data_IF_309301430734
#
_entry.id   IF_309301430734
#
_cell.length_a   1.000
_cell.length_b   1.000
_cell.length_c   1.000
_cell.angle_alpha   90.00
_cell.angle_beta   90.00
_cell.angle_gamma   90.00
#
_symmetry.space_group_name_H-M   'P 1'
#
loop_
_entity.id
_entity.type
_entity.pdbx_description
1 polymer ?
#
# COMPACT_ATOMS: atom_id res chain seq x y z
N UNK A 1 -2.04 -4.34 27.66
CA UNK A 1 -1.49 -4.62 26.79
C UNK A 1 -0.01 -3.46 26.62
N UNK A 2 1.46 -3.40 26.70
CA UNK A 2 1.89 -2.75 26.59
C UNK A 2 2.43 -2.28 25.04
N UNK A 3 2.95 -1.11 24.58
CA UNK A 3 2.93 -0.91 23.28
C UNK A 3 3.86 -1.45 22.80
N UNK A 4 5.01 -2.20 23.30
CA UNK A 4 5.84 -3.36 22.57
C UNK A 4 4.89 -4.61 22.16
N UNK A 5 4.18 -5.38 22.73
CA UNK A 5 3.13 -6.35 22.37
C UNK A 5 2.50 -5.64 21.26
N UNK A 6 1.69 -4.77 21.15
CA UNK A 6 0.97 -4.21 20.47
C UNK A 6 1.70 -3.80 18.64
N UNK A 7 3.00 -3.67 18.83
CA UNK A 7 3.82 -3.47 18.20
C UNK A 7 4.18 -5.07 17.15
N UNK A 8 4.49 -5.54 17.86
CA UNK A 8 4.77 -7.01 17.77
C UNK A 8 3.89 -7.68 17.20
N UNK A 9 2.69 -7.82 17.32
CA UNK A 9 1.46 -8.24 16.65
C UNK A 9 0.98 -7.66 15.88
N UNK A 10 1.25 -6.30 15.41
CA UNK A 10 1.16 -5.45 14.23
C UNK A 10 1.70 -6.26 13.19
N UNK A 11 3.11 -6.35 13.12
CA UNK A 11 4.31 -7.04 12.61
C UNK A 11 3.97 -8.27 12.06
N UNK A 12 3.49 -8.83 13.32
CA UNK A 12 2.96 -11.02 13.04
C UNK A 12 1.31 -10.85 12.32
N UNK A 13 0.83 -9.77 12.37
CA UNK A 13 -0.71 -10.15 11.77
C UNK A 13 -0.95 -10.03 10.41
N UNK A 14 -1.22 -10.63 9.87
CA UNK A 14 -1.95 -10.80 8.33
C UNK A 14 -3.03 -10.04 7.84
N UNK A 15 -3.70 -9.90 8.78
CA UNK A 15 -5.14 -8.87 8.61
C UNK A 15 -4.53 -7.27 8.34
N UNK A 16 -3.71 -7.13 9.37
CA UNK A 16 -3.08 -6.00 9.04
C UNK A 16 -1.48 -5.56 7.77
N UNK A 17 -1.30 -6.60 7.26
CA UNK A 17 -0.58 -7.07 6.16
C UNK A 17 -1.38 -6.58 5.54
N UNK A 18 -2.45 -7.34 4.88
CA UNK A 18 -3.22 -7.09 3.64
C UNK A 18 -4.15 -6.12 3.19
N UNK A 19 -4.60 -5.39 4.95
CA UNK A 19 -4.89 -4.13 4.81
C UNK A 19 -4.35 -2.72 4.27
N UNK A 20 -2.93 -3.28 4.43
CA UNK A 20 -1.67 -2.27 4.28
C UNK A 20 -1.80 -2.34 2.40
N UNK A 21 -1.55 -3.69 2.08
CA UNK A 21 -0.96 -3.87 0.78
C UNK A 21 -2.58 -3.30 0.42
N UNK A 22 -3.75 -3.58 0.57
CA UNK A 22 -5.29 -2.96 -0.16
C UNK A 22 -5.05 -1.65 -0.21
N UNK A 23 -4.84 -1.10 1.18
CA UNK A 23 -4.20 0.49 1.35
C UNK A 23 -4.09 1.26 -0.01
N UNK A 24 -2.22 0.63 0.25
CA UNK A 24 -1.47 1.15 -0.96
C UNK A 24 -1.72 0.66 -2.41
N UNK A 25 -2.29 -0.27 -2.47
CA UNK A 25 -2.75 -0.44 -3.99
C UNK A 25 -3.88 0.01 -4.54
N UNK A 26 -4.54 0.55 -3.71
CA UNK A 26 -6.18 1.63 -4.02
C UNK A 26 -5.71 2.74 -4.07
N UNK A 27 -5.01 3.33 -3.10
CA UNK A 27 -4.36 4.58 -3.25
C UNK A 27 -3.61 4.83 -4.28
N UNK A 28 -2.17 3.92 -4.97
CA UNK A 28 -1.66 3.57 -6.14
C UNK A 28 -2.91 4.14 -7.48
N UNK A 29 -3.56 2.70 -7.65
CA UNK A 29 -4.69 2.41 -8.86
C UNK A 29 -5.86 3.98 -8.66
N UNK A 30 -5.81 5.04 -7.93
CA UNK A 30 -6.66 5.85 -7.95
C UNK A 30 -5.59 7.12 -8.01
N UNK A 31 -4.35 6.87 -7.93
CA UNK A 31 -3.80 8.60 -8.25
C UNK A 31 -2.80 8.21 -9.33
N UNK A 32 -2.07 6.91 -9.51
CA UNK A 32 -1.38 7.24 -10.93
C UNK A 32 -2.04 5.76 -11.89
N UNK A 33 -2.52 4.98 -11.58
CA UNK A 33 -2.83 4.17 -12.60
C UNK A 33 -3.84 4.99 -13.87
N UNK A 34 -5.35 5.57 -13.15
CA UNK A 34 -5.76 6.57 -13.19
C UNK A 34 -5.43 7.65 -14.49
N UNK A 35 -4.50 8.04 -14.40
CA UNK A 35 -3.29 8.30 -15.56
C UNK A 35 -3.19 7.89 -17.02
N UNK A 36 -3.04 6.80 -16.89
CA UNK A 36 -3.24 5.81 -18.45
C UNK A 36 -4.29 5.32 -18.90
N UNK A 37 -5.19 5.38 -17.75
CA UNK A 37 -6.71 3.97 -18.01
C UNK A 37 -7.85 4.88 -18.39
N UNK A 38 -7.75 5.88 -19.35
CA UNK A 38 -8.69 6.73 -20.22
C UNK A 38 -9.19 5.71 -21.42
N UNK A 39 -8.33 4.98 -22.08
CA UNK A 39 -9.05 3.92 -23.51
C UNK A 39 -8.22 2.99 -23.47
N UNK A 40 -7.58 2.09 -22.82
CA UNK A 40 -6.31 1.75 -23.40
C UNK A 40 -6.40 0.23 -22.80
N UNK A 41 -6.92 -0.06 -21.64
CA UNK A 41 -6.85 -1.68 -20.38
C UNK A 41 -6.11 -1.21 -19.52
N UNK A 42 -4.79 -0.42 -19.31
CA UNK A 42 -3.82 -0.06 -18.57
C UNK A 42 -4.03 -0.94 -17.00
N UNK A 43 -3.05 -1.81 -16.91
CA UNK A 43 -3.20 -2.17 -15.69
C UNK A 43 -1.97 -2.59 -14.77
N UNK A 44 -1.99 -2.76 -13.41
CA UNK A 44 -1.01 -2.75 -12.55
C UNK A 44 0.07 -3.96 -12.05
N UNK A 45 1.08 -3.94 -11.76
CA UNK A 45 1.84 -5.02 -11.18
C UNK A 45 2.61 -4.14 -10.63
N UNK A 46 2.78 -4.72 -8.84
CA UNK A 46 3.61 -4.34 -7.53
C UNK A 46 3.89 -5.06 -7.08
N UNK A 47 5.33 -4.59 -6.87
CA UNK A 47 6.22 -5.20 -5.99
C UNK A 47 6.70 -4.98 -4.68
N UNK A 48 6.41 -5.15 -3.47
CA UNK A 48 7.01 -4.85 -1.93
C UNK A 48 8.31 -4.97 -1.75
N UNK A 49 8.65 -3.69 -1.68
CA UNK A 49 10.24 -4.10 -1.58
C UNK A 49 10.81 -3.94 -0.57
N UNK A 50 9.63 -3.59 0.81
CA UNK A 50 9.49 -4.35 2.39
C UNK A 50 8.55 -4.95 2.88
N UNK A 51 8.80 -4.80 4.03
CA UNK A 51 6.81 -5.47 4.68
C UNK A 51 6.48 -4.05 4.72
N UNK A 52 6.63 -3.27 5.86
CA UNK A 52 6.57 -2.21 5.84
C UNK A 52 7.05 -1.68 7.35
N UNK A 53 6.97 -0.33 7.64
CA UNK A 53 8.00 -0.05 9.05
C UNK A 53 6.92 0.56 10.01
N UNK A 54 7.12 0.45 11.39
CA UNK A 54 6.14 0.92 12.33
C UNK A 54 6.49 2.18 12.60
N UNK A 55 6.02 3.37 12.51
CA UNK A 55 6.94 4.73 12.61
C UNK A 55 6.48 4.81 14.41
N UNK A 56 5.06 4.84 14.30
CA UNK A 56 4.03 5.29 15.96
C UNK A 56 3.33 4.27 15.96
N UNK A 57 2.74 3.89 17.07
CA UNK A 57 1.91 3.12 17.89
C UNK A 57 1.18 3.47 19.31
N UNK A 58 0.12 4.31 18.87
CA UNK A 58 -0.26 4.98 20.35
C UNK A 58 -1.83 3.98 20.77
N UNK A 59 -1.70 3.61 22.11
CA UNK A 59 -2.98 2.74 23.02
C UNK A 59 -3.66 3.99 23.67
N UNK A 60 -4.83 3.86 22.75
CA UNK A 60 -6.19 4.60 23.48
C UNK A 60 -6.61 3.98 24.63
N UNK A 61 -7.27 5.17 25.81
CA UNK A 61 -7.61 4.61 26.77
C UNK A 61 -8.80 3.54 26.70
N UNK A 62 -9.39 3.80 25.26
CA UNK A 62 -10.84 3.15 25.10
C UNK A 62 -10.44 2.11 24.55
N UNK A 63 -9.34 1.44 24.08
CA UNK A 63 -8.41 0.06 23.31
C UNK A 63 -8.52 0.58 21.65
N UNK A 64 -9.03 1.77 21.21
CA UNK A 64 -8.37 1.73 20.13
C UNK A 64 -6.79 1.93 20.06
N UNK A 65 -6.06 1.02 18.76
CA UNK A 65 -5.25 1.59 18.40
C UNK A 65 -4.60 2.46 17.17
N UNK A 66 -3.36 3.43 16.70
CA UNK A 66 -3.41 3.85 16.56
C UNK A 66 -2.06 4.29 15.89
N UNK A 67 -1.29 3.96 14.23
CA UNK A 67 -0.25 3.60 14.21
C UNK A 67 0.09 4.21 12.67
N UNK A 68 1.49 4.67 12.40
CA UNK A 68 1.73 5.32 11.40
C UNK A 68 2.87 4.78 10.73
N UNK A 69 2.71 4.21 9.43
CA UNK A 69 3.57 3.03 8.98
C UNK A 69 4.31 3.40 7.89
N UNK A 70 5.10 3.00 6.98
CA UNK A 70 5.82 3.28 5.92
C UNK A 70 6.03 2.10 5.23
N UNK A 71 5.84 2.56 3.65
CA UNK A 71 5.69 0.74 2.92
C UNK A 71 6.84 2.00 1.41
N UNK A 72 7.70 0.63 1.15
CA UNK A 72 8.31 0.85 -0.14
C UNK A 72 7.87 0.10 -1.34
N UNK A 73 7.08 0.50 -2.48
CA UNK A 73 6.51 -0.23 -3.16
C UNK A 73 6.38 -0.09 -4.52
N UNK A 74 6.96 -0.62 -5.34
CA UNK A 74 7.63 -0.88 -6.94
C UNK A 74 6.57 -0.99 -7.60
N UNK A 75 5.47 0.19 -8.25
CA UNK A 75 4.32 0.38 -9.25
C UNK A 75 4.82 0.10 -10.78
N UNK A 76 4.81 -0.74 -11.22
CA UNK A 76 4.68 -1.08 -13.14
C UNK A 76 3.47 -0.83 -13.64
N UNK A 77 3.03 -0.03 -14.59
CA UNK A 77 1.94 0.15 -15.50
C UNK A 77 2.27 -0.20 -16.44
N UNK A 78 1.49 -0.93 -16.84
CA UNK A 78 1.68 -1.97 -18.11
C UNK A 78 0.23 -1.27 -18.99
N UNK A 79 0.56 -1.24 -20.13
CA UNK A 79 -0.85 -0.50 -21.19
C UNK A 79 -0.61 -0.94 -22.81
N UNK A 80 -1.11 -0.83 -23.64
CA UNK A 80 -1.15 -1.34 -24.98
C UNK A 80 -1.17 -0.12 -25.48
N UNK A 81 -0.66 -0.69 -26.84
CA UNK A 81 -0.81 -0.17 -28.30
C UNK A 81 -1.23 -0.58 -29.43
N UNK A 82 -1.50 0.21 -30.66
CA UNK A 82 -1.37 -0.58 -31.74
C UNK A 82 -0.39 -0.67 -32.41
N UNK A 83 0.34 -1.89 -33.26
CA UNK A 83 1.54 -1.94 -33.99
C UNK A 83 0.95 -1.35 -35.09
N UNK A 84 2.02 -1.74 -36.35
CA UNK A 84 1.76 -1.08 -37.61
C UNK A 84 0.71 -2.35 -38.74
N UNK A 85 0.76 -3.52 -37.63
CA UNK A 85 -0.67 -4.43 -38.32
C UNK A 85 -1.42 -4.21 -38.03
N UNK A 86 -1.78 -2.91 -37.18
CA UNK A 86 -3.15 -3.28 -36.07
C UNK A 86 -3.55 -4.23 -34.82
N UNK A 87 -1.96 -4.98 -34.36
CA UNK A 87 -2.02 -5.79 -33.15
C UNK A 87 -1.93 -4.71 -31.95
N UNK A 88 -2.51 -5.90 -30.84
CA UNK A 88 -2.16 -4.86 -29.92
C UNK A 88 -0.78 -5.55 -29.20
N UNK A 89 0.24 -4.39 -29.16
CA UNK A 89 1.35 -4.56 -28.10
C UNK A 89 1.25 -4.37 -26.92
N UNK A 90 1.79 -4.76 -25.70
CA UNK A 90 1.88 -4.76 -24.47
C UNK A 90 3.28 -3.85 -24.46
N UNK A 91 3.33 -2.25 -23.65
CA UNK A 91 4.43 -1.74 -23.19
C UNK A 91 4.31 -1.57 -21.65
N UNK A 92 5.42 -1.58 -21.18
CA UNK A 92 5.21 -0.41 -19.89
C UNK A 92 5.47 0.76 -19.75
N UNK A 93 4.20 1.52 -19.50
CA UNK A 93 3.84 2.42 -19.45
C UNK A 93 4.70 3.12 -18.04
N UNK A 94 4.80 2.84 -17.09
CA UNK A 94 5.34 3.14 -16.29
C UNK A 94 6.05 2.01 -14.91
N UNK A 95 7.03 2.71 -14.59
CA UNK A 95 7.75 1.54 -13.47
C UNK A 95 8.74 2.73 -12.18
N UNK A 96 8.17 2.73 -11.54
CA UNK A 96 8.32 4.11 -10.32
C UNK A 96 8.26 3.19 -9.17
N UNK A 97 9.28 3.31 -8.34
CA UNK A 97 9.35 3.58 -6.71
C UNK A 97 8.98 4.27 -5.92
N UNK A 98 7.83 3.95 -5.12
CA UNK A 98 7.05 4.65 -4.35
C UNK A 98 7.12 4.53 -2.66
N UNK A 99 7.66 5.64 -2.26
CA UNK A 99 7.64 4.93 -0.36
C UNK A 99 6.44 5.86 0.31
N UNK A 100 5.58 5.42 0.64
CA UNK A 100 4.24 5.53 1.25
C UNK A 100 3.99 5.84 2.37
N UNK A 101 3.34 6.58 3.25
CA UNK A 101 2.84 6.77 4.22
C UNK A 101 1.43 6.34 4.81
N UNK A 102 1.23 5.70 5.28
CA UNK A 102 -0.18 5.51 5.42
C UNK A 102 -0.68 5.26 7.39
N UNK A 103 -1.80 5.44 7.97
CA UNK A 103 -2.32 5.17 9.19
C UNK A 103 -2.65 4.22 9.07
N UNK A 104 -2.80 3.37 10.59
CA UNK A 104 -3.95 2.56 10.88
C UNK A 104 -4.59 2.80 11.66
N UNK A 105 -6.11 2.57 11.82
CA UNK A 105 -6.68 2.80 13.49
C UNK A 105 -7.55 1.38 13.51
N UNK A 106 -7.43 0.20 14.56
CA UNK A 106 -8.23 -0.44 14.52
C UNK A 106 -8.22 -0.77 16.34
N UNK A 107 -9.26 -1.63 16.54
CA UNK A 107 -10.01 -1.81 18.05
C UNK A 107 -9.06 -3.01 18.12
N UNK A 108 -8.60 -3.29 20.05
CA UNK A 108 -7.81 -4.19 20.14
C UNK A 108 -7.67 -4.03 22.10
N UNK A 109 -8.98 -5.19 22.40
CA UNK A 109 -8.87 -5.13 23.85
C UNK A 109 -7.81 -6.12 24.60
N UNK A 110 -7.57 -7.27 24.04
CA UNK A 110 -6.77 -8.15 24.30
C UNK A 110 -5.19 -8.51 23.43
N UNK A 111 -4.45 -8.82 23.58
CA UNK A 111 -3.54 -9.21 22.63
C UNK A 111 -3.54 -10.28 21.75
N UNK A 112 -4.38 -11.55 22.57
CA UNK A 112 -5.06 -12.61 21.76
C UNK A 112 -5.81 -12.64 20.57
N UNK A 113 -6.49 -11.29 20.83
CA UNK A 113 -7.70 -10.81 19.91
C UNK A 113 -7.27 -10.44 18.37
N UNK A 114 -8.03 -11.15 17.54
CA UNK A 114 -7.89 -10.98 16.22
C UNK A 114 -8.14 -9.70 16.10
N UNK A 115 -6.96 -9.10 15.12
CA UNK A 115 -7.53 -7.77 14.20
C UNK A 115 -8.50 -7.76 13.14
N UNK A 116 -9.47 -7.33 13.29
CA UNK A 116 -10.46 -6.92 12.06
C UNK A 116 -10.74 -5.23 12.19
N UNK A 117 -11.44 -4.88 11.19
CA UNK A 117 -12.33 -3.67 10.82
C UNK A 117 -10.63 -3.08 10.97
N UNK A 118 -9.68 -2.99 10.03
CA UNK A 118 -8.89 -2.03 9.79
C UNK A 118 -9.06 -0.64 9.36
N UNK A 119 -9.16 0.42 9.56
CA UNK A 119 -9.26 1.59 8.79
C UNK A 119 -7.88 1.94 8.68
N UNK A 120 -7.29 1.78 7.56
CA UNK A 120 -6.53 2.76 6.14
C UNK A 120 -6.89 3.68 5.62
N UNK A 121 -5.99 4.94 6.17
CA UNK A 121 -5.85 6.19 5.59
C UNK A 121 -4.46 6.36 5.15
N UNK A 122 -3.99 6.91 3.76
CA UNK A 122 -3.36 7.40 3.11
C UNK A 122 -2.78 8.89 3.78
N UNK A 123 -1.68 9.49 4.18
CA UNK A 123 -1.75 10.59 4.30
C UNK A 123 -0.05 11.00 4.24
N UNK A 124 0.46 10.45 2.60
CA UNK A 124 1.87 11.01 2.08
C UNK A 124 2.65 10.32 1.19
N UNK A 125 2.97 10.81 -0.03
CA UNK A 125 4.32 9.85 -0.33
C UNK A 125 5.64 11.03 -0.17
N UNK A 126 6.28 10.00 0.21
CA UNK A 126 7.52 10.90 0.45
C UNK A 126 8.88 10.85 -0.54
N UNK A 127 8.99 9.83 -1.16
CA UNK A 127 9.98 10.08 -2.48
C UNK A 127 9.31 8.85 -3.44
N UNK A 128 9.48 9.22 -4.78
CA UNK A 128 8.72 8.57 -6.19
C UNK A 128 10.62 8.17 -6.90
N UNK A 129 10.96 7.01 -7.17
CA UNK A 129 11.92 7.30 -8.33
C UNK A 129 11.72 6.52 -9.68
N UNK A 130 11.58 6.93 -10.19
CA UNK A 130 11.92 6.42 -11.83
C UNK A 130 12.68 5.45 -12.37
N UNK A 131 12.26 4.28 -12.29
CA UNK A 131 13.02 2.91 -12.62
C UNK A 131 13.45 2.59 -14.23
N UNK A 132 12.90 3.56 -15.29
CA UNK A 132 13.20 3.35 -16.57
C UNK A 132 14.66 3.93 -16.95
N UNK A 133 15.37 2.99 -17.35
CA UNK A 133 16.90 3.26 -17.94
C UNK A 133 16.42 3.59 -19.62
#
# INVERSE_FOLDING_TARGET
MSKEEVREKIYKDKNIEKAIKEGVENFLDNTELKKYSLDSGAYTEYEYLNNFILITTEILEDGYILSDIHIDVNMIVNDYSLNADNKKERFIASNNNYLIGLNLKFFLKNIEDDINDIQVRYFSVYGFSNNKK
#
